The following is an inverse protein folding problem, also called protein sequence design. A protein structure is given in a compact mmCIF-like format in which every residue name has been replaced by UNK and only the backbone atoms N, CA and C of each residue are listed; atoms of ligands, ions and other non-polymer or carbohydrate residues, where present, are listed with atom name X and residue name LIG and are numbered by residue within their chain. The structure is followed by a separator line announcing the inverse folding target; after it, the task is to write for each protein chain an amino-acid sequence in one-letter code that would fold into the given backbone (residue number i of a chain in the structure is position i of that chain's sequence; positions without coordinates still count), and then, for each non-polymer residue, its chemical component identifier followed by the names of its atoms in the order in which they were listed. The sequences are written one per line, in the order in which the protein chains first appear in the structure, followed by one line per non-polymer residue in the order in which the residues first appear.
data_IF_287095759317
#
_entry.id   IF_287095759317
#
_cell.length_a   1.000
_cell.length_b   1.000
_cell.length_c   1.000
_cell.angle_alpha   90.00
_cell.angle_beta   90.00
_cell.angle_gamma   90.00
#
_symmetry.space_group_name_H-M   'P 1'
#
loop_
_entity.id
_entity.type
_entity.pdbx_description
1 polymer ?
#
# COMPACT_ATOMS: atom_id res chain seq x y z
N UNK A 1 -7.35 -15.63 19.57
CA UNK A 1 -6.74 -15.31 18.14
C UNK A 1 -7.97 -13.80 18.05
N UNK A 2 -9.01 -14.21 17.71
CA UNK A 2 -9.75 -12.82 17.81
C UNK A 2 -9.85 -11.67 19.10
N UNK A 3 -10.21 -12.24 20.08
CA UNK A 3 -9.49 -10.96 21.10
C UNK A 3 -7.93 -10.57 21.28
N UNK A 4 -7.07 -11.20 20.81
CA UNK A 4 -5.80 -11.09 20.96
C UNK A 4 -5.93 -9.86 19.67
N UNK A 5 -6.47 -10.40 18.39
CA UNK A 5 -6.14 -9.29 17.62
C UNK A 5 -6.70 -8.01 18.28
N UNK A 6 -8.09 -7.73 18.39
CA UNK A 6 -8.37 -6.45 18.94
C UNK A 6 -7.46 -6.00 20.15
N UNK A 7 -7.24 -6.53 21.15
CA UNK A 7 -6.26 -6.18 22.43
C UNK A 7 -4.83 -5.11 21.56
N UNK A 8 -4.17 -6.20 20.65
CA UNK A 8 -3.12 -5.45 19.85
C UNK A 8 -3.58 -4.37 19.02
N UNK A 9 -4.68 -4.16 18.49
CA UNK A 9 -5.12 -2.96 17.48
C UNK A 9 -5.37 -2.15 18.55
N UNK A 10 -5.51 -1.85 19.83
CA UNK A 10 -5.98 -1.13 20.78
C UNK A 10 -4.29 -0.13 21.41
N UNK A 11 -3.80 -1.37 21.78
CA UNK A 11 -2.15 -1.16 22.25
C UNK A 11 -1.78 -0.56 20.97
N UNK A 12 -1.77 -0.75 19.56
CA UNK A 12 -1.17 0.21 18.64
C UNK A 12 -1.68 1.60 18.73
N UNK A 13 -2.46 1.75 18.78
CA UNK A 13 -3.50 2.90 18.83
C UNK A 13 -2.70 3.66 19.74
N UNK A 14 -3.12 2.89 20.78
CA UNK A 14 -3.09 3.92 21.94
C UNK A 14 -1.72 4.12 22.02
N UNK A 15 -0.58 3.54 21.95
CA UNK A 15 0.84 4.00 21.69
C UNK A 15 1.46 5.06 20.99
N UNK A 16 0.51 5.00 19.08
CA UNK A 16 0.31 6.03 18.52
C UNK A 16 -0.07 7.37 19.18
N UNK A 17 -1.07 7.27 19.95
CA UNK A 17 -1.85 8.65 20.50
C UNK A 17 -1.01 9.00 21.25
N UNK A 18 -0.44 8.61 22.52
CA UNK A 18 0.31 8.84 23.07
C UNK A 18 1.42 9.29 22.51
N UNK A 19 2.29 8.62 21.69
CA UNK A 19 3.32 9.30 21.16
C UNK A 19 3.43 10.97 20.35
N UNK A 20 2.12 11.20 19.51
CA UNK A 20 1.25 11.80 18.92
C UNK A 20 1.13 13.39 19.93
N UNK A 21 0.65 13.01 21.02
CA UNK A 21 0.34 13.88 21.61
C UNK A 21 1.57 14.58 22.49
N UNK A 22 2.80 13.53 22.99
CA UNK A 22 3.82 13.99 23.73
C UNK A 22 4.92 14.95 22.71
N UNK A 23 4.55 14.88 21.45
CA UNK A 23 5.67 15.61 20.39
C UNK A 23 4.87 17.05 19.90
N UNK A 24 3.27 17.08 20.13
CA UNK A 24 2.11 18.22 19.41
C UNK A 24 1.80 17.91 18.04
N UNK A 25 1.81 16.24 17.55
CA UNK A 25 1.34 16.01 16.36
C UNK A 25 0.13 15.39 16.15
N UNK A 26 -0.57 16.15 15.00
CA UNK A 26 -1.97 15.51 14.70
C UNK A 26 -1.55 14.17 14.47
N UNK A 27 -2.92 13.08 15.24
CA UNK A 27 -3.22 11.66 14.97
C UNK A 27 -3.39 11.33 13.11
N UNK A 28 -3.72 12.38 12.83
CA UNK A 28 -4.48 12.47 11.57
C UNK A 28 -3.20 11.91 10.31
N UNK A 29 -1.94 12.58 10.75
CA UNK A 29 -0.94 12.49 9.86
C UNK A 29 -0.32 11.21 9.70
N UNK A 30 -0.90 10.22 10.74
CA UNK A 30 -0.48 8.99 10.82
C UNK A 30 -1.18 7.62 10.59
N UNK A 31 -0.86 7.43 9.30
CA UNK A 31 -1.53 5.85 8.61
C UNK A 31 -1.29 4.82 9.26
N UNK A 32 -1.73 3.83 9.72
CA UNK A 32 -1.69 2.41 10.03
C UNK A 32 -2.06 1.67 9.46
N UNK A 33 -1.24 0.78 8.30
CA UNK A 33 -1.34 -0.15 7.33
C UNK A 33 -0.85 -1.35 8.05
N UNK A 34 -2.45 -2.28 8.40
CA UNK A 34 -2.40 -3.63 8.93
C UNK A 34 -1.56 -4.54 7.77
N UNK A 35 -0.29 -5.57 7.98
CA UNK A 35 -0.35 -6.19 7.19
C UNK A 35 -1.12 -7.69 7.22
N UNK A 36 -2.21 -7.88 6.19
CA UNK A 36 -2.67 -8.64 6.32
C UNK A 36 -2.61 -9.90 5.21
N UNK A 37 -1.23 -10.29 5.05
CA UNK A 37 -0.51 -11.37 4.12
C UNK A 37 -0.66 -13.00 4.53
N UNK A 38 -0.83 -13.64 4.12
CA UNK A 38 -1.17 -15.06 4.55
C UNK A 38 -2.45 -14.99 6.12
N UNK A 39 -3.22 -14.21 5.79
CA UNK A 39 -4.30 -14.55 6.97
C UNK A 39 -5.63 -13.74 5.62
N UNK A 40 -6.81 -14.76 6.47
CA UNK A 40 -7.91 -15.30 5.99
C UNK A 40 -9.28 -13.83 5.94
N UNK A 41 -9.75 -13.82 5.42
CA UNK A 41 -10.68 -12.57 4.92
C UNK A 41 -11.20 -11.95 5.97
N UNK A 42 -11.39 -13.00 6.91
CA UNK A 42 -12.41 -12.64 8.62
C UNK A 42 -11.68 -11.98 9.58
N UNK A 43 -9.65 -12.22 8.88
CA UNK A 43 -8.90 -11.74 10.33
C UNK A 43 -9.21 -9.60 9.53
N UNK A 44 -9.45 -10.10 8.47
CA UNK A 44 -9.03 -8.36 8.03
C UNK A 44 -10.41 -7.79 8.35
N UNK A 45 -11.69 -8.19 7.89
CA UNK A 45 -13.12 -7.96 8.29
C UNK A 45 -13.28 -7.65 10.08
N UNK A 46 -12.65 -8.40 10.61
CA UNK A 46 -12.41 -7.79 12.54
C UNK A 46 -11.77 -6.93 12.94
N UNK A 47 -10.70 -6.82 11.73
CA UNK A 47 -9.82 -5.34 12.44
C UNK A 47 -10.26 -4.09 11.64
N UNK A 48 -11.41 -4.42 10.29
CA UNK A 48 -11.84 -3.07 9.63
C UNK A 48 -12.98 -2.87 11.16
N UNK A 49 -14.17 -3.99 11.16
CA UNK A 49 -14.94 -3.64 12.49
C UNK A 49 -14.48 -2.93 13.56
N UNK A 50 -12.86 -3.04 14.05
CA UNK A 50 -12.08 -2.44 15.02
C UNK A 50 -11.11 -1.26 14.61
N UNK A 51 -11.69 -0.66 13.52
CA UNK A 51 -11.14 0.99 13.14
C UNK A 51 -9.61 0.95 12.05
N UNK A 52 -9.59 -0.22 11.61
CA UNK A 52 -8.37 -0.39 10.81
C UNK A 52 -8.83 -0.65 9.49
N UNK A 53 -8.56 0.52 8.55
CA UNK A 53 -8.73 0.74 7.40
C UNK A 53 -8.10 0.60 5.98
N UNK A 54 -6.96 0.67 6.13
CA UNK A 54 -5.88 0.20 5.52
C UNK A 54 -4.87 -1.24 5.92
N UNK A 55 -4.81 -1.50 5.06
CA UNK A 55 -4.43 -3.63 4.63
C UNK A 55 -3.47 -3.41 3.57
N UNK A 56 -2.15 -4.03 3.95
CA UNK A 56 -0.93 -3.98 3.47
C UNK A 56 -1.04 -5.73 2.39
N UNK A 57 -1.41 -6.00 1.07
CA UNK A 57 -0.71 -7.33 0.56
C UNK A 57 0.44 -7.50 0.47
N UNK A 58 1.42 -8.59 0.03
CA UNK A 58 2.02 -8.96 -0.72
C UNK A 58 1.87 -9.53 -1.72
N UNK A 59 0.78 -10.40 -2.10
CA UNK A 59 0.05 -11.16 -2.93
C UNK A 59 -1.08 -10.88 -4.01
N UNK A 60 -0.57 -10.59 -5.50
CA UNK A 60 -1.61 -10.18 -5.71
C UNK A 60 -3.01 -10.80 -6.09
N UNK A 61 -2.77 -12.20 -6.14
CA UNK A 61 -4.07 -13.18 -5.67
C UNK A 61 -4.90 -12.78 -4.03
N UNK A 62 -4.12 -12.88 -3.59
CA UNK A 62 -4.74 -12.74 -1.64
C UNK A 62 -5.49 -11.41 -2.00
N UNK A 63 -4.93 -10.06 -2.93
CA UNK A 63 -5.37 -8.69 -2.46
C UNK A 63 -6.70 -8.84 -3.42
N UNK A 64 -6.57 -9.41 -4.74
CA UNK A 64 -7.97 -9.77 -5.58
C UNK A 64 -8.81 -10.28 -4.77
N UNK A 65 -8.09 -11.49 -4.03
CA UNK A 65 -9.13 -12.47 -3.15
C UNK A 65 -10.45 -11.87 -2.23
N UNK A 66 -9.17 -11.10 -1.35
CA UNK A 66 -9.78 -9.96 -0.38
C UNK A 66 -10.40 -8.87 -0.69
N UNK A 67 -10.11 -8.02 -1.76
CA UNK A 67 -10.51 -6.98 -2.16
C UNK A 67 -12.22 -7.09 -2.63
N UNK A 68 -12.74 -8.45 -3.53
CA UNK A 68 -13.64 -9.09 -3.95
C UNK A 68 -14.62 -9.49 -2.78
N UNK A 69 -14.42 -9.62 -1.69
CA UNK A 69 -15.04 -10.16 -0.85
C UNK A 69 -15.19 -9.65 0.52
N UNK A 70 -14.77 -8.30 0.15
CA UNK A 70 -14.68 -7.35 1.38
C UNK A 70 -15.48 -6.07 0.69
N UNK A 71 -16.72 -6.12 0.47
CA UNK A 71 -17.31 -4.92 -0.32
C UNK A 71 -17.62 -3.83 1.20
N UNK A 72 -16.90 -2.58 0.69
CA UNK A 72 -16.22 -1.84 1.71
C UNK A 72 -15.99 -0.45 1.30
N UNK A 73 -16.47 0.93 0.86
CA UNK A 73 -16.02 1.62 0.69
C UNK A 73 -15.15 2.49 1.09
N UNK A 74 -14.78 2.04 2.26
CA UNK A 74 -13.85 2.20 4.09
C UNK A 74 -12.48 1.85 3.97
N UNK A 75 -12.54 0.91 2.96
CA UNK A 75 -11.15 0.46 3.05
C UNK A 75 -10.01 0.64 1.68
N UNK A 76 -8.89 0.86 2.06
CA UNK A 76 -7.88 1.42 1.41
C UNK A 76 -6.71 0.00 1.17
N UNK A 77 -7.02 -0.79 0.49
CA UNK A 77 -5.41 -1.69 -0.26
C UNK A 77 -4.31 -1.16 -0.61
N UNK A 78 -3.50 -1.04 -0.20
CA UNK A 78 -1.89 -1.34 -0.15
C UNK A 78 -0.96 -2.93 -0.69
N UNK A 79 -0.80 -2.09 -1.89
CA UNK A 79 0.17 -3.04 -2.01
C UNK A 79 1.70 -2.99 -1.79
N UNK A 80 2.46 -4.07 -1.31
CA UNK A 80 3.48 -3.59 -0.49
C UNK A 80 4.76 -4.80 -0.75
N UNK A 81 4.36 -6.02 -1.82
CA UNK A 81 5.00 -6.84 -2.27
C UNK A 81 5.90 -6.53 -3.47
N UNK A 82 7.21 -7.46 -4.13
CA UNK A 82 7.80 -7.55 -5.33
C UNK A 82 6.40 -7.38 -6.54
N UNK A 83 6.86 -6.84 -7.41
CA UNK A 83 5.82 -6.15 -8.44
C UNK A 83 6.30 -7.27 -9.78
N UNK A 84 5.57 -8.23 -9.77
CA UNK A 84 5.67 -9.02 -11.57
C UNK A 84 4.93 -8.36 -12.77
N UNK A 85 5.54 -8.29 -13.63
CA UNK A 85 5.11 -7.42 -14.57
C UNK A 85 3.30 -8.03 -15.46
N UNK A 86 3.43 -9.31 -14.97
CA UNK A 86 2.30 -10.20 -15.23
C UNK A 86 1.41 -9.93 -14.65
N UNK A 87 1.42 -9.72 -13.35
CA UNK A 87 0.79 -9.44 -12.62
C UNK A 87 0.31 -7.77 -11.85
N UNK A 88 0.47 -6.95 -12.51
CA UNK A 88 0.28 -5.29 -12.95
C UNK A 88 -1.00 -4.97 -12.91
N UNK A 89 -2.30 -5.79 -14.09
CA UNK A 89 -3.39 -5.53 -13.98
C UNK A 89 -3.90 -6.12 -13.06
N UNK A 90 -3.83 -7.40 -12.57
CA UNK A 90 -4.49 -7.35 -10.98
C UNK A 90 -4.49 -6.24 -10.01
N UNK A 91 -2.94 -5.89 -10.00
CA UNK A 91 -2.94 -4.63 -8.74
C UNK A 91 -3.73 -4.06 -9.04
N UNK A 92 -3.48 -3.38 -10.18
CA UNK A 92 -4.03 -1.93 -10.35
C UNK A 92 -6.04 -1.66 -10.42
N UNK A 93 -6.48 -2.89 -10.35
CA UNK A 93 -7.77 -3.30 -10.53
C UNK A 93 -8.25 -3.03 -9.12
N UNK A 94 -6.78 -3.61 -8.43
CA UNK A 94 -7.63 -4.02 -6.55
C UNK A 94 -6.96 -3.28 -5.99
N UNK A 95 -5.81 -2.63 -5.77
CA UNK A 95 -5.06 -1.58 -5.02
C UNK A 95 -5.41 -0.04 -5.22
N UNK A 96 -5.52 0.39 -3.96
CA UNK A 96 -5.18 2.09 -3.88
C UNK A 96 -4.07 2.68 -4.10
N UNK A 97 -3.04 2.25 -3.38
CA UNK A 97 -1.55 2.79 -3.33
C UNK A 97 -0.66 1.46 -3.44
N UNK A 98 0.72 1.54 -4.17
CA UNK A 98 1.54 0.72 -4.16
C UNK A 98 2.68 1.20 -3.64
N UNK A 99 3.42 0.06 -2.98
CA UNK A 99 4.60 0.80 -2.01
C UNK A 99 5.92 0.39 -2.98
N UNK A 100 5.94 -0.27 -4.05
CA UNK A 100 6.86 -0.88 -4.41
C UNK A 100 7.50 -0.87 -6.02
N UNK A 101 7.59 0.30 -6.33
CA UNK A 101 7.56 1.10 -7.36
C UNK A 101 9.37 1.01 -7.48
N UNK A 102 9.61 0.68 -8.59
CA UNK A 102 11.62 0.39 -8.66
C UNK A 102 11.80 0.10 -9.90
N UNK A 103 10.84 0.14 -11.09
CA UNK A 103 11.48 0.10 -12.55
C UNK A 103 10.29 0.81 -12.98
N UNK A 104 11.10 1.92 -14.20
CA UNK A 104 10.29 2.33 -15.06
C UNK A 104 9.15 1.86 -15.78
N UNK A 105 9.62 0.60 -16.46
CA UNK A 105 8.84 -0.70 -17.25
C UNK A 105 7.56 -0.99 -16.19
N UNK A 106 7.44 -0.95 -14.84
CA UNK A 106 6.09 -1.37 -14.01
C UNK A 106 5.62 0.03 -13.82
N UNK A 107 6.02 1.13 -13.80
CA UNK A 107 5.61 2.28 -13.69
C UNK A 107 4.90 2.86 -14.59
N UNK A 108 5.43 2.86 -16.47
CA UNK A 108 4.61 2.57 -17.35
C UNK A 108 3.50 1.99 -17.56
N UNK A 109 3.31 0.27 -17.10
CA UNK A 109 2.62 -0.25 -17.11
C UNK A 109 1.17 -0.65 -16.25
N UNK A 110 1.73 0.30 -15.17
CA UNK A 110 0.11 0.58 -14.01
C UNK A 110 -0.35 1.74 -14.74
N UNK A 111 0.68 2.74 -15.09
CA UNK A 111 -0.31 4.26 -15.63
C UNK A 111 -1.00 3.97 -17.19
N UNK A 112 -0.62 2.67 -18.10
CA UNK A 112 -1.55 2.26 -18.97
C UNK A 112 -2.83 1.69 -18.84
N UNK A 113 -2.39 0.34 -17.66
CA UNK A 113 -3.85 -0.27 -16.83
C UNK A 113 -5.18 0.47 -16.26
N UNK A 114 -3.93 1.72 -15.65
CA UNK A 114 -4.86 2.64 -15.02
C UNK A 114 -5.85 3.48 -15.65
N UNK A 115 -4.94 3.91 -16.66
CA UNK A 115 -6.22 4.84 -18.30
C UNK A 115 -7.01 4.09 -18.43
N UNK A 116 -7.00 2.47 -19.03
CA UNK A 116 -7.71 1.76 -19.65
C UNK A 116 -9.10 1.61 -18.68
N UNK A 117 -8.97 1.48 -17.07
CA UNK A 117 -10.08 1.90 -16.51
C UNK A 117 -10.43 3.14 -15.48
N UNK A 118 -9.79 4.16 -16.09
CA UNK A 118 -9.94 5.51 -15.61
C UNK A 118 -9.70 5.26 -13.72
N UNK A 119 -8.92 4.91 -13.70
CA UNK A 119 -8.63 5.12 -11.99
C UNK A 119 -7.51 5.81 -11.71
N UNK A 120 -7.43 6.38 -10.84
CA UNK A 120 -6.21 6.95 -10.46
C UNK A 120 -5.27 6.18 -9.20
N UNK A 121 -4.11 5.94 -8.93
CA UNK A 121 -3.59 5.33 -8.37
C UNK A 121 -2.36 6.04 -7.58
N UNK A 122 -1.97 6.47 -6.11
CA UNK A 122 -0.89 6.30 -5.49
C UNK A 122 0.07 4.92 -5.37
N UNK A 123 1.49 5.75 -5.57
CA UNK A 123 2.46 5.41 -5.63
C UNK A 123 3.84 5.55 -5.21
N UNK A 124 4.55 4.65 -4.42
CA UNK A 124 5.80 5.04 -3.89
C UNK A 124 6.90 4.62 -4.46
N UNK A 125 7.64 5.21 -4.77
CA UNK A 125 8.75 4.98 -5.42
C UNK A 125 10.13 4.46 -4.17
N UNK A 126 10.11 3.01 -4.56
CA UNK A 126 10.94 2.21 -3.67
C UNK A 126 12.81 2.86 -3.85
N UNK A 127 13.40 3.09 -2.84
CA UNK A 127 14.73 3.69 -2.79
C UNK A 127 15.60 2.59 -1.85
N UNK A 128 16.68 1.77 -2.84
CA UNK A 128 17.67 1.31 -2.06
C UNK A 128 18.53 1.92 -1.61
N UNK A 129 18.62 3.02 -0.63
CA UNK A 129 19.93 3.51 0.23
C UNK A 129 21.17 2.92 0.17
N UNK A 130 21.05 1.86 1.29
CA UNK A 130 22.37 1.17 1.46
C UNK A 130 23.19 0.50 0.22
N UNK A 131 22.40 0.03 -0.84
CA UNK A 131 22.98 0.08 -2.17
C UNK A 131 23.25 -1.64 -1.70
N UNK A 132 23.00 -2.47 -0.85
CA UNK A 132 22.75 -3.46 -0.89
C UNK A 132 22.23 -4.54 -2.44
N UNK A 133 22.94 -5.10 -2.45
CA UNK A 133 22.27 -5.79 -3.68
C UNK A 133 21.51 -6.81 -3.65
N UNK A 134 20.80 -7.37 -2.13
CA UNK A 134 20.43 -8.51 -2.04
C UNK A 134 18.63 -7.33 -1.50
N UNK A 135 18.62 -6.72 -1.73
CA UNK A 135 17.78 -5.37 -1.26
C UNK A 135 17.12 -4.48 -2.77
N UNK A 136 15.68 -4.82 -2.77
CA UNK A 136 15.03 -4.09 -3.74
C UNK A 136 14.87 -2.87 -3.88
N UNK A 137 14.75 -2.31 -4.37
CA UNK A 137 14.45 -0.42 -4.88
C UNK A 137 15.66 0.12 -6.22
N UNK A 138 15.32 1.11 -6.41
CA UNK A 138 16.24 1.20 -7.37
C UNK A 138 17.37 2.33 -6.64
N UNK A 139 18.46 3.19 -7.25
CA UNK A 139 19.39 3.77 -7.13
C UNK A 139 18.56 5.69 -7.15
N UNK A 140 19.46 6.41 -5.97
CA UNK A 140 19.07 7.59 -5.42
C UNK A 140 18.99 8.27 -7.32
N UNK A 141 20.30 8.04 -8.00
CA UNK A 141 20.34 8.47 -9.35
C UNK A 141 19.21 8.24 -9.96
N UNK A 142 18.50 7.00 -10.53
CA UNK A 142 17.38 6.78 -11.45
C UNK A 142 16.54 7.38 -10.65
N UNK A 143 16.14 7.44 -9.52
CA UNK A 143 14.98 8.47 -9.11
C UNK A 143 14.59 9.86 -9.59
N UNK A 144 15.97 10.88 -9.97
CA UNK A 144 15.59 12.03 -10.60
C UNK A 144 15.30 11.75 -12.06
N UNK A 145 15.96 10.47 -12.55
CA UNK A 145 15.15 10.17 -14.00
C UNK A 145 13.93 9.94 -14.23
N UNK A 146 13.44 9.27 -13.06
CA UNK A 146 12.01 8.66 -13.32
C UNK A 146 11.03 9.91 -12.57
N UNK A 147 11.64 10.90 -12.02
CA UNK A 147 10.84 12.69 -11.71
C UNK A 147 10.38 13.08 -13.21
N UNK A 148 11.38 12.90 -13.99
CA UNK A 148 11.79 14.19 -15.45
C UNK A 148 10.76 13.21 -16.03
N UNK A 149 9.95 11.82 -16.11
CA UNK A 149 9.71 11.29 -17.34
C UNK A 149 8.15 10.59 -16.95
N UNK A 150 7.82 10.71 -16.09
CA UNK A 150 6.02 11.01 -15.66
C UNK A 150 5.56 11.89 -16.50
N UNK A 151 4.27 11.92 -16.95
CA UNK A 151 3.99 12.87 -17.39
C UNK A 151 2.83 13.21 -16.56
N UNK A 152 2.75 14.39 -16.16
CA UNK A 152 2.57 15.22 -15.25
C UNK A 152 0.94 15.48 -16.05
N UNK A 153 0.07 14.65 -16.54
CA UNK A 153 -1.14 15.39 -17.15
C UNK A 153 -1.42 16.11 -15.62
N UNK A 154 -1.72 16.80 -16.03
CA UNK A 154 -2.70 18.24 -15.57
C UNK A 154 -3.07 18.04 -13.91
N UNK A 155 -2.34 18.89 -12.97
CA UNK A 155 -2.41 19.45 -11.75
C UNK A 155 -3.38 20.09 -12.22
N UNK A 156 -4.24 20.13 -12.27
CA UNK A 156 -5.57 21.49 -12.29
C UNK A 156 -5.64 21.55 -10.58
#
# INVERSE_FOLDING_TARGET
MQRELIKNINAINNSIDELCSSINRSRDEITLIAVSKKKGFELVKLALENGINNFGENYAQELQEKSSLIDSDNIVWHFIGPIQSNKVKVIANNADWIHTLEREKIIRKFNDECKKINKVINGCIQINISSEESKSGCSLDAVSYTHLTLPTSDLV
#
